data_IF_055120887826
#
_entry.id   IF_055120887826
#
_cell.length_a   1.000
_cell.length_b   1.000
_cell.length_c   1.000
_cell.angle_alpha   90.00
_cell.angle_beta   90.00
_cell.angle_gamma   90.00
#
_symmetry.space_group_name_H-M   'P 1'
#
loop_
_entity.id
_entity.type
_entity.pdbx_description
1 polymer ?
#
# COMPACT_ATOMS: atom_id res chain seq x y z
N UNK A 1 -13.44 10.66 5.90
CA UNK A 1 -14.96 10.64 5.25
C UNK A 1 -15.06 12.03 4.46
N UNK A 2 -14.85 11.82 2.89
CA UNK A 2 -15.51 13.47 1.98
C UNK A 2 -17.00 13.56 2.37
N UNK A 3 -17.05 14.82 2.51
CA UNK A 3 -17.92 15.81 2.81
C UNK A 3 -18.73 15.61 1.70
N UNK A 4 -20.22 15.94 1.75
CA UNK A 4 -21.22 16.27 0.95
C UNK A 4 -20.81 17.44 -0.39
N UNK A 5 -20.46 18.71 0.65
CA UNK A 5 -19.57 19.75 0.05
C UNK A 5 -18.98 19.37 -1.37
N UNK A 6 -17.56 18.53 -0.83
CA UNK A 6 -16.53 17.67 -1.76
C UNK A 6 -17.10 16.96 -2.85
N UNK A 7 -18.48 16.19 -2.41
CA UNK A 7 -19.14 15.04 -3.40
C UNK A 7 -19.54 15.68 -4.23
N UNK A 8 -20.10 17.30 -4.38
CA UNK A 8 -20.78 18.03 -4.88
C UNK A 8 -20.49 18.87 -5.75
N UNK A 9 -19.14 19.49 -5.56
CA UNK A 9 -18.33 20.19 -5.80
C UNK A 9 -17.37 19.22 -7.46
N UNK A 10 -17.18 17.81 -7.10
CA UNK A 10 -16.76 17.18 -7.80
C UNK A 10 -17.82 16.66 -8.59
N UNK A 11 -18.64 16.58 -9.03
CA UNK A 11 -19.92 16.02 -9.40
C UNK A 11 -19.87 16.92 -10.86
N UNK A 12 -19.40 15.88 -12.12
CA UNK A 12 -19.00 16.89 -13.33
C UNK A 12 -19.99 15.71 -14.76
N UNK A 13 -20.36 16.01 -15.44
CA UNK A 13 -20.82 15.02 -16.72
C UNK A 13 -19.50 13.95 -17.39
N UNK A 14 -18.52 14.40 -17.35
CA UNK A 14 -17.24 13.77 -17.62
C UNK A 14 -16.34 13.56 -16.65
N UNK A 15 -16.34 13.20 -15.23
CA UNK A 15 -16.27 12.63 -14.47
C UNK A 15 -16.53 11.32 -14.07
N UNK A 16 -15.98 10.41 -14.29
CA UNK A 16 -16.24 8.46 -13.46
C UNK A 16 -15.72 7.94 -11.99
N UNK A 17 -14.99 8.89 -11.57
CA UNK A 17 -14.42 8.43 -10.64
C UNK A 17 -13.57 9.41 -9.80
N UNK A 18 -13.27 9.44 -8.31
CA UNK A 18 -12.58 10.59 -7.76
C UNK A 18 -12.49 9.60 -6.35
N UNK A 19 -11.13 9.90 -6.15
CA UNK A 19 -10.51 9.31 -4.47
C UNK A 19 -10.15 10.80 -3.71
N UNK A 20 -9.93 10.61 -2.84
CA UNK A 20 -9.29 11.51 -1.80
C UNK A 20 -8.24 11.07 -0.90
N UNK A 21 -7.44 11.65 -0.79
CA UNK A 21 -6.08 11.06 -0.07
C UNK A 21 -6.56 11.51 1.05
N UNK A 22 -6.53 10.25 2.23
CA UNK A 22 -6.98 10.02 3.38
C UNK A 22 -5.86 10.28 4.78
N UNK A 23 -4.65 9.70 4.26
CA UNK A 23 -3.44 9.70 5.12
C UNK A 23 -2.20 8.97 4.35
N UNK A 24 -1.34 8.54 4.63
CA UNK A 24 0.31 8.85 3.73
C UNK A 24 1.05 8.13 5.51
N UNK A 25 1.51 7.06 5.58
CA UNK A 25 2.31 6.14 6.60
C UNK A 25 3.64 6.01 6.17
N UNK A 26 4.80 5.86 6.68
CA UNK A 26 6.15 5.65 6.37
C UNK A 26 6.40 4.36 7.32
N UNK A 27 6.65 2.90 7.08
CA UNK A 27 7.26 1.88 7.36
C UNK A 27 8.73 2.21 7.28
N UNK A 28 9.41 1.55 8.08
CA UNK A 28 10.56 1.64 8.25
C UNK A 28 11.12 -0.15 8.40
N UNK A 29 11.70 -0.76 7.34
CA UNK A 29 12.82 -2.20 7.50
C UNK A 29 13.81 -2.18 8.01
N UNK A 30 14.22 -3.26 8.33
CA UNK A 30 15.87 -3.35 8.80
C UNK A 30 16.34 -4.19 7.94
N UNK A 31 17.42 -4.13 7.21
CA UNK A 31 18.45 -4.15 6.24
C UNK A 31 19.72 -3.99 5.99
N UNK A 32 20.02 -5.06 6.55
CA UNK A 32 21.57 -4.90 7.46
C UNK A 32 21.83 -4.18 8.70
N UNK A 33 22.27 -3.06 7.94
CA UNK A 33 22.71 -1.84 9.47
C UNK A 33 21.91 -0.74 9.10
N UNK A 34 21.12 -0.61 7.49
CA UNK A 34 20.60 0.93 7.09
C UNK A 34 18.64 0.52 7.82
N UNK A 35 18.75 1.24 7.13
CA UNK A 35 16.48 1.34 7.48
C UNK A 35 16.13 1.37 5.62
N UNK A 36 15.16 0.45 5.59
CA UNK A 36 14.40 0.65 4.10
C UNK A 36 13.29 1.32 4.68
N UNK A 37 13.03 2.44 3.91
CA UNK A 37 11.49 3.52 3.95
C UNK A 37 11.01 2.08 2.65
N UNK A 38 9.30 1.92 3.12
CA UNK A 38 8.22 2.34 2.56
C UNK A 38 7.09 2.92 3.08
N UNK A 39 6.65 3.96 2.01
CA UNK A 39 5.93 4.47 2.25
C UNK A 39 4.62 4.08 1.62
N UNK A 40 3.51 3.95 2.24
CA UNK A 40 2.05 4.15 1.90
C UNK A 40 1.04 5.16 2.33
N UNK A 41 0.11 5.32 1.05
CA UNK A 41 -0.80 5.87 1.04
C UNK A 41 -2.44 5.21 0.82
N UNK A 42 -3.34 5.63 1.49
CA UNK A 42 -4.57 5.31 1.62
C UNK A 42 -5.57 6.23 1.15
N UNK A 43 -6.29 5.92 0.21
CA UNK A 43 -7.08 7.04 -0.36
C UNK A 43 -8.55 6.14 0.04
N UNK A 44 -9.42 7.12 0.13
CA UNK A 44 -11.02 7.15 0.23
C UNK A 44 -11.53 7.33 -1.27
N UNK A 45 -12.49 6.44 -1.63
CA UNK A 45 -12.82 6.43 -2.91
C UNK A 45 -14.82 7.09 -3.05
N UNK A 46 -14.98 7.91 -3.77
CA UNK A 46 -16.36 8.03 -3.92
C UNK A 46 -17.78 7.47 -3.09
N UNK A 47 -17.40 6.13 -3.52
CA UNK A 47 -18.55 4.79 -2.80
C UNK A 47 -18.27 4.84 -0.93
N UNK A 48 -17.13 6.05 -0.77
CA UNK A 48 -16.88 6.08 0.28
C UNK A 48 -15.97 4.98 1.42
N UNK A 49 -15.37 3.72 0.43
CA UNK A 49 -14.79 2.79 0.73
C UNK A 49 -12.72 3.24 0.58
N UNK A 50 -12.03 2.56 1.29
CA UNK A 50 -11.08 2.91 1.35
C UNK A 50 -10.08 1.67 0.46
N UNK A 51 -9.09 2.04 -0.40
CA UNK A 51 -7.59 1.27 -0.59
C UNK A 51 -6.63 1.82 -0.86
N UNK A 52 -5.39 1.48 -1.60
CA UNK A 52 -4.20 1.85 -0.79
C UNK A 52 -3.43 1.49 -1.52
N UNK A 53 -1.75 2.60 -1.98
CA UNK A 53 -0.99 2.10 -2.83
C UNK A 53 0.14 2.33 -2.23
N UNK A 54 1.24 1.51 -2.74
CA UNK A 54 2.46 1.46 -1.37
C UNK A 54 3.91 1.74 -2.82
N UNK A 55 4.72 2.56 -1.90
CA UNK A 55 5.87 2.98 -3.21
C UNK A 55 6.85 1.45 -3.47
N UNK A 56 6.45 0.92 -2.86
CA UNK A 56 7.65 -0.79 -3.29
C UNK A 56 7.05 -1.93 -2.46
N UNK A 57 6.49 -3.30 -4.23
CA UNK A 57 6.02 -3.96 -3.80
C UNK A 57 7.46 -4.85 -2.85
N UNK A 58 6.81 -6.15 -2.07
CA UNK A 58 7.93 -7.02 -1.74
C UNK A 58 8.16 -8.04 -3.20
N UNK A 59 9.57 -8.63 -2.87
CA UNK A 59 9.76 -9.63 -3.51
C UNK A 59 10.93 -10.47 -3.28
N UNK A 60 10.74 -11.46 -2.05
CA UNK A 60 11.72 -12.06 -1.48
C UNK A 60 12.22 -13.75 -2.11
N UNK A 61 13.01 -14.06 -2.31
CA UNK A 61 13.89 -15.49 -2.13
C UNK A 61 13.08 -16.28 -2.39
N UNK A 62 11.74 -16.53 -1.37
CA UNK A 62 10.53 -17.71 -1.18
C UNK A 62 10.00 -17.66 -2.51
N UNK A 63 9.84 -16.39 -3.42
CA UNK A 63 9.12 -15.86 -4.12
C UNK A 63 9.62 -15.84 -5.67
N UNK A 64 8.37 -16.56 -6.89
CA UNK A 64 8.96 -16.41 -8.32
C UNK A 64 8.77 -15.02 -8.66
N UNK A 65 8.12 -14.24 -7.95
CA UNK A 65 7.84 -12.91 -8.39
C UNK A 65 7.32 -11.80 -7.11
N UNK A 66 7.38 -10.29 -7.58
CA UNK A 66 6.96 -9.63 -6.45
C UNK A 66 5.30 -9.77 -5.98
N UNK A 67 4.84 -9.69 -4.88
CA UNK A 67 3.78 -9.60 -4.45
C UNK A 67 2.65 -8.60 -4.77
N UNK A 68 2.27 -8.48 -5.60
CA UNK A 68 1.50 -6.92 -6.38
C UNK A 68 0.05 -7.51 -6.21
N UNK A 69 -0.99 -6.57 -5.06
CA UNK A 69 -2.11 -6.57 -4.91
C UNK A 69 -2.88 -5.80 -6.00
N UNK A 70 -4.00 -5.97 -6.40
CA UNK A 70 -4.77 -5.28 -7.02
C UNK A 70 -5.77 -4.36 -6.16
N UNK A 71 -6.05 -3.02 -6.13
CA UNK A 71 -7.33 -2.29 -5.62
C UNK A 71 -8.28 -2.32 -5.02
N UNK A 72 -7.70 -3.14 -3.89
CA UNK A 72 -8.89 -4.20 -3.31
C UNK A 72 -9.38 -2.73 -2.60
N UNK A 73 -11.08 -2.73 -2.33
CA UNK A 73 -11.73 -1.63 -1.34
C UNK A 73 -12.37 -2.03 -0.24
N UNK A 74 -11.97 -1.54 0.99
CA UNK A 74 -12.18 -1.85 2.75
C UNK A 74 -13.21 -0.77 3.19
N UNK A 75 -13.95 -1.07 3.72
CA UNK A 75 -15.22 -0.36 4.40
C UNK A 75 -14.47 0.62 5.39
N UNK A 76 -13.42 0.50 6.20
CA UNK A 76 -12.31 1.17 6.93
C UNK A 76 -11.34 1.30 6.75
N UNK A 77 -10.73 2.75 7.00
CA UNK A 77 -9.48 3.07 6.55
C UNK A 77 -8.14 2.00 7.28
N UNK A 78 -8.52 1.68 8.61
CA UNK A 78 -7.84 0.66 9.30
C UNK A 78 -7.41 -0.82 8.31
N UNK A 79 -8.39 -0.90 7.74
CA UNK A 79 -8.47 -2.37 7.51
C UNK A 79 -7.87 -2.10 6.06
N UNK A 80 -7.39 -1.06 5.53
CA UNK A 80 -6.73 -0.89 4.31
C UNK A 80 -5.49 -0.82 4.62
N UNK A 81 -5.37 -0.20 5.75
CA UNK A 81 -4.00 -0.29 6.40
C UNK A 81 -3.21 -1.17 6.39
N UNK A 82 -4.10 -2.45 7.26
CA UNK A 82 -3.44 -3.29 7.77
C UNK A 82 -3.18 -4.14 6.97
N UNK A 83 -4.01 -4.10 5.72
CA UNK A 83 -3.74 -5.01 4.20
C UNK A 83 -2.80 -4.51 3.29
N UNK A 84 -2.05 -3.37 3.73
CA UNK A 84 -1.14 -2.87 2.95
C UNK A 84 0.14 -3.30 3.73
N UNK A 85 0.12 -3.35 5.14
CA UNK A 85 1.06 -3.82 5.97
C UNK A 85 1.13 -5.03 5.81
N UNK A 86 0.36 -5.98 6.23
CA UNK A 86 0.15 -7.63 5.81
C UNK A 86 1.06 -7.91 4.35
N UNK A 87 0.35 -7.38 3.26
CA UNK A 87 0.95 -7.64 1.63
C UNK A 87 2.38 -7.20 1.70
N UNK A 88 3.15 -6.43 2.52
CA UNK A 88 4.49 -6.95 2.58
C UNK A 88 5.23 -7.67 3.66
N UNK A 89 4.66 -7.66 4.84
CA UNK A 89 5.37 -8.17 6.40
C UNK A 89 5.28 -9.49 5.66
N UNK A 90 4.18 -10.24 5.10
CA UNK A 90 3.87 -12.14 5.69
C UNK A 90 5.23 -12.45 4.40
N UNK A 91 5.00 -11.92 3.64
CA UNK A 91 6.48 -12.95 2.37
C UNK A 91 7.92 -11.87 3.40
N UNK A 92 7.75 -11.00 4.04
CA UNK A 92 8.91 -10.44 4.60
C UNK A 92 9.47 -11.50 5.94
N UNK A 93 8.43 -11.41 6.20
CA UNK A 93 8.36 -12.85 7.56
C UNK A 93 8.85 -13.99 7.31
N UNK A 94 8.33 -14.64 6.25
CA UNK A 94 8.63 -15.71 5.65
C UNK A 94 9.92 -16.54 5.70
N UNK A 95 10.34 -15.02 4.46
CA UNK A 95 11.44 -15.43 4.16
C UNK A 95 12.34 -15.62 5.46
N UNK A 96 12.27 -14.54 6.15
CA UNK A 96 13.20 -14.07 7.57
C UNK A 96 13.30 -15.56 8.55
N UNK A 97 12.13 -16.08 8.34
CA UNK A 97 11.93 -17.34 9.00
C UNK A 97 12.75 -18.50 8.68
N UNK A 98 13.15 -18.63 6.72
CA UNK A 98 13.71 -19.62 6.50
C UNK A 98 15.18 -19.28 6.47
N UNK A 99 15.62 -17.88 7.61
CA UNK A 99 16.89 -18.06 7.31
C UNK A 99 17.47 -16.76 6.19
N UNK A 100 17.21 -16.46 5.39
CA UNK A 100 16.94 -15.29 4.78
C UNK A 100 17.40 -13.84 5.19
N UNK A 101 18.61 -13.60 4.54
CA UNK A 101 18.54 -12.46 5.35
C UNK A 101 18.34 -10.99 4.64
N UNK A 102 17.43 -9.89 5.45
CA UNK A 102 16.52 -9.01 4.24
C UNK A 102 17.89 -7.79 3.60
N UNK A 103 17.45 -7.55 2.32
CA UNK A 103 17.99 -7.00 1.50
C UNK A 103 17.46 -6.06 0.64
N UNK A 104 18.03 -4.99 0.22
CA UNK A 104 17.11 -3.64 -0.48
C UNK A 104 16.65 -4.43 -1.65
N UNK A 105 17.40 -5.03 -2.51
CA UNK A 105 16.58 -5.60 -3.34
C UNK A 105 15.38 -6.18 -3.56
N UNK A 106 14.80 -6.53 -2.16
CA UNK A 106 13.88 -7.72 -2.25
C UNK A 106 12.73 -6.21 -2.36
N UNK A 107 12.67 -5.31 -1.88
CA UNK A 107 11.75 -3.92 -2.06
C UNK A 107 11.82 -3.23 -3.56
N UNK A 108 10.85 -3.92 -4.05
CA UNK A 108 11.18 -3.93 -6.04
C UNK A 108 9.68 -2.59 -5.82
N UNK A 109 10.40 -1.17 -6.36
CA UNK A 109 9.61 0.19 -7.01
C UNK A 109 8.50 -0.14 -7.14
N UNK A 110 7.31 0.71 -6.93
CA UNK A 110 6.09 0.63 -7.65
C UNK A 110 5.88 2.02 -8.49
N UNK A 111 6.24 1.83 -9.48
CA UNK A 111 6.28 3.04 -10.50
C UNK A 111 5.18 3.75 -10.58
N UNK A 112 3.81 3.43 -10.54
CA UNK A 112 2.58 4.42 -10.15
C UNK A 112 2.21 5.01 -8.80
N UNK A 113 3.55 4.86 -7.95
CA UNK A 113 3.12 5.49 -6.39
C UNK A 113 3.69 7.17 -6.69
#
# INVERSE_FOLDING_TARGET
MMSGEEIDALRHPRIVAFHKFFSEYHLFFEVGRERFRVAIRVYETDDGRFFFEQSHYIRTPVQDSAHVLGAERHPRPYLALTHAVESITTYYEDAVSKGHEPRTDWFVRNDLY
#
